data_IF_896372629814
#
_entry.id   IF_896372629814
#
_cell.length_a   1.000
_cell.length_b   1.000
_cell.length_c   1.000
_cell.angle_alpha   90.00
_cell.angle_beta   90.00
_cell.angle_gamma   90.00
#
_symmetry.space_group_name_H-M   'P 1'
#
loop_
_entity.id
_entity.type
_entity.pdbx_description
1 polymer ?
#
# COMPACT_ATOMS: atom_id res chain seq x y z
N UNK A 1 1.12 20.84 -20.41
CA UNK A 1 2.67 20.16 -19.83
C UNK A 1 1.92 18.91 -19.04
N UNK A 2 2.59 18.26 -19.13
CA UNK A 2 2.98 16.80 -18.16
C UNK A 2 3.73 16.78 -17.34
N UNK A 3 3.53 16.24 -15.97
CA UNK A 3 4.48 16.14 -14.99
C UNK A 3 6.08 15.98 -15.36
N UNK A 4 6.32 15.57 -16.05
CA UNK A 4 7.64 15.23 -16.60
C UNK A 4 8.32 16.30 -16.73
N UNK A 5 7.88 17.24 -17.81
CA UNK A 5 7.77 18.65 -18.59
C UNK A 5 7.83 19.57 -17.26
N UNK A 6 6.91 19.54 -16.31
CA UNK A 6 6.98 20.47 -15.40
C UNK A 6 8.63 20.07 -14.15
N UNK A 7 8.43 18.71 -14.05
CA UNK A 7 10.04 18.44 -13.81
C UNK A 7 11.39 18.91 -14.11
N UNK A 8 11.25 19.12 -15.36
CA UNK A 8 12.59 19.46 -16.09
C UNK A 8 12.34 21.05 -15.96
N UNK A 9 11.37 21.70 -16.60
CA UNK A 9 11.81 23.27 -16.11
C UNK A 9 11.86 23.60 -14.56
N UNK A 10 11.77 22.61 -13.84
CA UNK A 10 11.56 22.84 -11.91
C UNK A 10 12.95 23.01 -11.85
N UNK A 11 13.69 22.09 -11.86
CA UNK A 11 15.01 21.35 -12.25
C UNK A 11 16.44 22.77 -13.05
N UNK A 12 15.73 23.27 -13.93
CA UNK A 12 16.32 24.55 -14.02
C UNK A 12 16.37 25.96 -13.33
N UNK A 13 15.30 26.06 -12.44
CA UNK A 13 15.24 27.23 -11.46
C UNK A 13 16.90 27.46 -10.64
N UNK A 14 16.95 28.30 -10.30
CA UNK A 14 18.18 28.29 -9.67
C UNK A 14 17.84 27.77 -8.03
N UNK A 15 18.42 27.20 -7.17
CA UNK A 15 18.50 26.62 -6.01
C UNK A 15 16.90 27.62 -5.04
N UNK A 16 17.25 28.42 -4.84
CA UNK A 16 16.58 29.04 -3.48
C UNK A 16 14.96 28.64 -4.26
N UNK A 17 14.98 29.32 -5.74
CA UNK A 17 13.53 29.18 -6.29
C UNK A 17 12.79 27.37 -6.43
N UNK A 18 14.00 26.47 -6.48
CA UNK A 18 13.48 25.28 -6.29
C UNK A 18 12.75 24.75 -5.03
N UNK A 19 13.36 25.64 -3.94
CA UNK A 19 13.47 25.24 -2.89
C UNK A 19 12.00 26.04 -2.41
N UNK A 20 11.57 26.82 -3.04
CA UNK A 20 10.51 27.93 -2.18
C UNK A 20 9.26 27.04 -2.94
N UNK A 21 9.63 26.34 -4.73
CA UNK A 21 8.56 25.58 -5.22
C UNK A 21 8.24 24.21 -4.67
N UNK A 22 9.83 23.48 -4.26
CA UNK A 22 9.13 22.20 -3.42
C UNK A 22 8.59 22.52 -1.96
N UNK A 23 8.50 23.83 -1.19
CA UNK A 23 7.67 23.84 -0.32
C UNK A 23 6.23 24.16 -0.87
N UNK A 24 5.92 25.05 -1.46
CA UNK A 24 4.63 25.44 -2.06
C UNK A 24 3.98 24.22 -2.60
N UNK A 25 5.05 23.27 -3.16
CA UNK A 25 4.01 22.02 -3.44
C UNK A 25 3.88 20.87 -2.42
N UNK A 26 4.80 21.19 -1.20
CA UNK A 26 4.62 20.00 0.01
C UNK A 26 3.15 20.68 0.87
N UNK A 27 3.04 21.99 1.33
CA UNK A 27 2.57 22.13 1.48
C UNK A 27 0.83 22.33 0.74
N UNK A 28 0.97 22.21 -0.37
CA UNK A 28 -0.41 21.73 -1.40
C UNK A 28 -0.87 20.42 -1.26
N UNK A 29 0.15 19.49 -0.57
CA UNK A 29 -0.22 18.18 0.11
C UNK A 29 -0.90 18.13 1.17
N UNK A 30 -0.84 18.99 2.36
CA UNK A 30 -1.20 19.23 3.34
C UNK A 30 -2.59 18.79 3.46
N UNK A 31 -3.62 19.78 2.65
CA UNK A 31 -5.00 19.71 2.62
C UNK A 31 -5.54 19.09 1.72
N UNK A 32 -5.96 17.49 1.69
CA UNK A 32 -6.41 16.66 0.54
C UNK A 32 -7.51 16.25 1.13
N UNK A 33 -8.50 16.19 -0.44
CA UNK A 33 -9.29 15.80 0.25
C UNK A 33 -9.65 13.86 0.03
N UNK A 34 -10.37 13.03 0.65
CA UNK A 34 -10.21 11.83 1.01
C UNK A 34 -10.13 11.08 -0.49
N UNK A 35 -10.94 11.56 -1.35
CA UNK A 35 -11.09 11.13 -2.78
C UNK A 35 -9.58 11.44 -3.47
N UNK A 36 -9.08 12.54 -3.90
CA UNK A 36 -7.48 13.17 -3.40
C UNK A 36 -6.14 11.77 -3.20
N UNK A 37 -6.49 11.86 -1.59
CA UNK A 37 -5.68 10.41 -1.15
C UNK A 37 -5.74 9.17 -1.64
N UNK A 38 -7.01 8.83 -2.19
CA UNK A 38 -7.37 7.59 -3.07
C UNK A 38 -6.68 7.84 -3.83
N UNK A 39 -6.81 8.97 -4.97
CA UNK A 39 -6.23 8.75 -6.27
C UNK A 39 -5.08 8.32 -5.87
N UNK A 40 -4.00 9.41 -5.40
CA UNK A 40 -2.42 8.64 -4.91
C UNK A 40 -2.38 7.30 -4.82
N UNK A 41 -3.36 6.95 -3.79
CA UNK A 41 -2.82 5.44 -3.50
C UNK A 41 -3.27 5.14 -4.47
N UNK A 42 -4.07 4.91 -5.39
CA UNK A 42 -4.27 3.70 -6.08
C UNK A 42 -3.12 3.71 -7.52
N UNK A 43 -2.74 5.45 -7.64
CA UNK A 43 -2.07 5.77 -8.70
C UNK A 43 -0.38 4.67 -8.23
N UNK A 44 -0.21 4.85 -7.13
CA UNK A 44 0.72 4.24 -6.23
C UNK A 44 0.83 2.96 -6.00
N UNK A 45 -0.47 2.26 -5.91
CA UNK A 45 -0.59 0.49 -6.27
C UNK A 45 -0.16 0.32 -7.40
N UNK A 46 -1.02 1.12 -8.65
CA UNK A 46 -0.53 0.65 -10.06
C UNK A 46 0.54 0.39 -10.42
N UNK A 47 1.42 1.69 -9.77
CA UNK A 47 2.93 1.76 -10.05
C UNK A 47 3.80 1.07 -9.56
N UNK A 48 3.72 -0.11 -8.05
CA UNK A 48 3.72 -1.08 -7.73
C UNK A 48 3.77 -2.24 -8.51
N UNK A 49 2.31 -2.21 -9.03
CA UNK A 49 1.99 -3.36 -9.46
C UNK A 49 2.70 -3.89 -10.41
N UNK A 50 3.26 -2.87 -11.19
CA UNK A 50 4.23 -2.85 -12.63
C UNK A 50 5.01 -3.04 -12.21
N UNK A 51 5.83 -2.77 -11.02
CA UNK A 51 7.08 -3.49 -11.10
C UNK A 51 7.15 -4.51 -10.34
N UNK A 52 5.82 -5.47 -9.76
CA UNK A 52 5.87 -6.68 -9.59
C UNK A 52 6.18 -7.50 -10.89
N UNK A 53 5.42 -7.07 -12.62
CA UNK A 53 6.00 -7.64 -13.62
C UNK A 53 7.17 -7.58 -14.48
N UNK A 54 7.96 -6.58 -13.95
CA UNK A 54 8.62 -6.15 -14.51
C UNK A 54 9.91 -7.07 -13.76
N UNK A 55 10.38 -7.01 -12.67
CA UNK A 55 11.12 -7.62 -11.96
C UNK A 55 11.01 -8.75 -10.71
N UNK A 56 11.73 -9.86 -10.65
CA UNK A 56 11.38 -10.91 -9.73
C UNK A 56 12.25 -10.70 -7.89
N UNK A 57 10.56 -10.01 -7.98
CA UNK A 57 10.67 -9.60 -6.28
C UNK A 57 11.17 -11.06 -5.36
N UNK A 58 11.96 -11.26 -4.53
CA UNK A 58 12.20 -12.36 -3.76
C UNK A 58 10.55 -12.82 -3.53
N UNK A 59 10.83 -13.96 -3.82
CA UNK A 59 10.18 -15.49 -2.83
C UNK A 59 10.02 -14.74 -1.33
N UNK A 60 9.77 -14.37 -0.93
CA UNK A 60 9.19 -14.26 1.03
C UNK A 60 8.31 -15.62 0.85
N UNK A 61 8.36 -17.11 1.48
CA UNK A 61 7.07 -17.71 1.45
C UNK A 61 6.67 -17.24 2.61
N UNK A 62 4.88 -17.15 3.18
CA UNK A 62 4.75 -17.73 4.63
C UNK A 62 4.28 -18.77 4.63
N UNK A 63 5.39 -19.62 4.41
CA UNK A 63 5.36 -21.29 5.50
C UNK A 63 5.50 -20.97 6.50
N UNK A 64 3.95 -21.02 7.33
CA UNK A 64 3.96 -22.35 8.45
C UNK A 64 2.58 -22.24 8.55
N UNK A 65 1.70 -23.04 7.68
CA UNK A 65 0.20 -23.26 8.06
C UNK A 65 0.30 -24.86 7.71
N UNK A 66 0.02 -25.76 8.61
CA UNK A 66 0.33 -27.09 8.73
C UNK A 66 -0.88 -27.68 7.94
N UNK A 67 -1.13 -28.34 7.08
CA UNK A 67 -1.82 -29.46 6.41
C UNK A 67 -3.35 -29.93 6.92
N UNK A 68 -4.50 -29.52 6.95
CA UNK A 68 -5.38 -30.50 7.04
C UNK A 68 -5.76 -30.68 5.30
N UNK A 69 -6.56 -32.48 5.67
CA UNK A 69 -6.75 -32.99 4.06
C UNK A 69 -7.75 -32.76 3.80
N UNK A 70 -8.62 -32.64 2.43
CA UNK A 70 -10.01 -32.60 2.20
C UNK A 70 -10.29 -31.70 1.82
N UNK A 71 -10.67 -31.37 0.00
CA UNK A 71 -10.77 -30.14 -0.58
C UNK A 71 -9.15 -29.31 -0.90
N UNK A 72 -9.07 -29.85 -2.61
CA UNK A 72 -7.88 -28.67 -3.04
C UNK A 72 -8.97 -27.10 -2.44
N UNK A 73 -8.08 -26.97 -1.55
CA UNK A 73 -7.85 -25.50 -1.31
C UNK A 73 -6.77 -24.75 -1.91
N UNK A 74 -7.11 -24.41 -3.35
CA UNK A 74 -6.27 -23.46 -4.20
C UNK A 74 -5.95 -21.92 -3.00
N UNK A 75 -5.51 -22.33 -1.86
CA UNK A 75 -4.66 -20.87 -1.22
C UNK A 75 -3.69 -20.05 -2.50
N UNK A 76 -4.18 -18.63 -2.62
CA UNK A 76 -2.91 -18.33 -3.34
C UNK A 76 -2.11 -17.73 -2.56
N UNK A 77 -0.64 -17.79 -3.70
CA UNK A 77 0.45 -17.29 -2.72
C UNK A 77 0.24 -16.07 -2.57
N UNK A 78 0.87 -15.21 -0.90
CA UNK A 78 0.49 -13.79 -1.23
C UNK A 78 2.19 -13.62 -1.27
N UNK A 79 2.29 -12.23 -1.39
CA UNK A 79 3.54 -11.68 -1.57
C UNK A 79 3.59 -9.94 -1.48
N UNK A 80 4.47 -9.93 -0.77
CA UNK A 80 4.39 -8.23 0.09
C UNK A 80 5.03 -7.40 -0.90
N UNK A 81 4.93 -6.13 -1.83
CA UNK A 81 5.55 -5.16 -1.78
C UNK A 81 6.67 -4.77 -1.04
N UNK A 82 7.96 -4.64 -0.83
CA UNK A 82 8.56 -4.05 0.44
C UNK A 82 8.13 -2.80 1.21
N UNK A 83 7.19 -2.02 0.32
CA UNK A 83 6.99 -0.74 0.67
C UNK A 83 5.25 -1.33 1.43
N UNK A 84 4.69 -1.95 1.25
CA UNK A 84 3.90 -2.90 1.95
C UNK A 84 3.86 -2.94 3.25
N UNK A 85 5.08 -3.98 3.18
CA UNK A 85 5.79 -4.42 4.16
C UNK A 85 6.18 -3.25 5.14
N UNK A 86 6.87 -2.20 4.82
CA UNK A 86 7.36 -1.14 5.48
C UNK A 86 6.04 -0.64 5.97
N UNK A 87 5.05 0.03 5.15
CA UNK A 87 3.48 0.44 5.64
C UNK A 87 3.75 -0.15 6.63
N UNK A 88 2.77 -1.38 6.58
CA UNK A 88 2.78 -2.30 8.07
C UNK A 88 3.23 -2.49 9.30
N UNK A 89 4.67 -2.39 9.13
CA UNK A 89 5.55 -2.45 10.26
C UNK A 89 5.32 -0.85 10.97
N UNK A 90 4.89 0.60 9.96
CA UNK A 90 5.11 1.60 10.53
C UNK A 90 3.96 1.68 10.66
N UNK A 91 2.75 1.21 10.51
CA UNK A 91 1.23 1.69 11.11
C UNK A 91 1.51 0.75 12.33
N UNK A 92 1.99 -0.78 12.71
CA UNK A 92 1.70 -1.34 13.66
C UNK A 92 3.03 -0.17 15.28
N UNK A 93 3.89 0.12 14.47
CA UNK A 93 4.84 0.71 15.73
C UNK A 93 4.09 2.19 15.79
N UNK A 94 3.48 2.85 15.04
CA UNK A 94 2.47 3.86 14.95
C UNK A 94 1.18 3.78 16.39
N UNK A 95 0.84 3.01 16.35
CA UNK A 95 -0.68 2.39 17.06
C UNK A 95 0.10 2.18 18.10
N UNK A 96 1.01 1.37 18.60
CA UNK A 96 1.21 0.94 19.51
C UNK A 96 2.15 2.31 20.62
N UNK A 97 2.58 3.01 19.79
CA UNK A 97 3.09 4.29 20.58
C UNK A 97 1.75 5.48 20.82
N UNK A 98 0.59 4.93 20.47
CA UNK A 98 -0.52 5.55 21.01
C UNK A 98 -0.90 4.94 22.34
N UNK A 99 -1.26 4.02 22.18
CA UNK A 99 -1.39 2.72 22.84
C UNK A 99 -0.61 1.30 22.81
N UNK A 100 -0.16 1.02 24.36
CA UNK A 100 0.32 -0.43 24.15
C UNK A 100 -0.28 -1.44 23.53
N UNK A 101 -0.40 -2.23 22.65
CA UNK A 101 -1.33 -3.64 21.86
C UNK A 101 -1.66 -3.61 21.34
N UNK A 102 -2.06 -2.01 21.00
CA UNK A 102 -3.15 -1.68 19.29
C UNK A 102 -2.42 -2.35 18.38
N UNK A 103 -0.75 -2.03 18.21
CA UNK A 103 -0.76 -2.40 17.01
C UNK A 103 -0.37 -4.35 16.82
N UNK A 104 -0.16 -5.22 18.04
CA UNK A 104 -1.03 -6.52 17.65
C UNK A 104 -2.33 -6.73 17.40
N UNK A 105 -3.52 -5.91 17.55
CA UNK A 105 -4.57 -5.36 17.50
C UNK A 105 -4.76 -5.67 15.91
N UNK A 106 -3.82 -4.24 15.37
CA UNK A 106 -4.02 -4.08 14.33
C UNK A 106 -3.14 -5.26 13.01
N UNK A 107 -2.36 -5.72 13.39
CA UNK A 107 -1.56 -6.77 13.10
C UNK A 107 -1.92 -8.13 12.67
N UNK A 108 -3.02 -8.29 13.80
CA UNK A 108 -3.97 -9.33 13.29
C UNK A 108 -5.71 -9.32 12.90
N UNK A 109 -6.03 -7.92 12.57
CA UNK A 109 -7.27 -7.81 11.72
C UNK A 109 -6.79 -7.48 10.49
N UNK A 110 -5.14 -7.11 10.21
CA UNK A 110 -4.83 -7.28 8.46
C UNK A 110 -4.17 -8.54 8.25
N UNK A 111 -3.87 -9.35 9.11
CA UNK A 111 -3.62 -11.16 8.88
C UNK A 111 -5.36 -11.36 8.21
N UNK A 112 -5.90 -11.33 8.83
CA UNK A 112 -7.63 -11.84 8.65
C UNK A 112 -8.12 -11.70 6.99
N UNK A 113 -7.67 -9.85 6.96
CA UNK A 113 -8.17 -9.75 5.37
C UNK A 113 -7.27 -10.14 4.82
N UNK A 114 -6.07 -10.26 4.54
CA UNK A 114 -4.99 -11.45 3.39
C UNK A 114 -5.19 -12.81 3.77
N UNK A 115 -5.87 -13.39 4.45
CA UNK A 115 -6.75 -14.85 4.59
C UNK A 115 -7.26 -14.88 4.25
N UNK A 116 -8.81 -13.52 4.08
CA UNK A 116 -9.58 -13.43 3.70
C UNK A 116 -9.31 -13.49 1.94
N UNK A 117 -8.88 -12.19 1.48
CA UNK A 117 -8.41 -12.20 0.05
C UNK A 117 -7.71 -13.48 -0.61
N UNK A 118 -7.04 -13.88 -0.05
CA UNK A 118 -5.75 -15.38 -0.24
C UNK A 118 -6.17 -16.59 -0.45
N UNK A 119 -8.10 -16.72 0.15
CA UNK A 119 -8.63 -17.69 -0.31
C UNK A 119 -10.14 -17.33 -0.93
N UNK A 120 -9.87 -15.98 -1.15
CA UNK A 120 -10.78 -15.21 -2.14
C UNK A 120 -10.58 -13.85 -2.80
N UNK A 121 -10.04 -14.13 -3.51
CA UNK A 121 -9.33 -13.11 -4.48
C UNK A 121 -10.01 -12.13 -4.80
N UNK A 122 -11.08 -12.54 -5.10
CA UNK A 122 -12.36 -11.77 -5.79
C UNK A 122 -13.12 -10.89 -4.85
N UNK A 123 -13.25 -11.23 -3.58
CA UNK A 123 -14.18 -10.22 -2.84
C UNK A 123 -14.00 -9.10 -2.36
N UNK A 124 -13.40 -8.52 -2.60
CA UNK A 124 -12.87 -7.12 -2.86
C UNK A 124 -13.41 -6.67 -4.62
N UNK A 125 -13.75 -5.82 -4.76
CA UNK A 125 -13.83 -4.31 -5.55
C UNK A 125 -12.46 -4.10 -6.61
N UNK A 126 -12.58 -3.76 -7.74
CA UNK A 126 -11.41 -3.40 -8.49
C UNK A 126 -11.88 -1.95 -8.39
N UNK A 127 -10.72 -1.18 -8.06
CA UNK A 127 -10.67 0.33 -8.09
C UNK A 127 -10.13 1.24 -9.76
N UNK A 128 -8.88 0.36 -10.15
CA UNK A 128 -8.20 0.73 -11.38
C UNK A 128 -7.62 -0.23 -11.87
N UNK A 129 -7.55 -0.89 -13.14
CA UNK A 129 -6.86 -1.73 -13.65
C UNK A 129 -7.01 -3.31 -13.18
N UNK A 130 -5.71 -3.85 -12.32
CA UNK A 130 -6.34 -5.01 -11.19
C UNK A 130 -6.02 -4.96 -9.92
N UNK A 131 -6.17 -3.61 -9.54
CA UNK A 131 -5.63 -3.31 -8.28
C UNK A 131 -6.99 -3.71 -7.71
N UNK A 132 -7.53 -4.04 -6.37
CA UNK A 132 -8.13 -4.23 -5.73
C UNK A 132 -8.68 -3.58 -4.02
N UNK A 133 -9.60 -3.08 -3.70
CA UNK A 133 -9.40 -2.31 -2.33
C UNK A 133 -10.20 -3.41 -1.81
N UNK A 134 -9.27 -3.78 -0.19
CA UNK A 134 -10.15 -4.19 0.96
C UNK A 134 -9.98 -3.41 2.15
N UNK A 135 -11.33 -2.68 2.52
CA UNK A 135 -10.86 -2.01 4.10
C UNK A 135 -10.71 -3.01 4.61
N UNK A 136 -10.01 -2.61 5.87
CA UNK A 136 -10.09 -3.42 7.36
C UNK A 136 -11.62 -2.95 8.55
N UNK A 137 -11.62 -3.99 8.96
CA UNK A 137 -12.38 -3.80 10.11
C UNK A 137 -12.74 -3.11 10.93
N UNK A 138 -11.38 -3.25 11.61
CA UNK A 138 -11.00 -2.21 13.04
C UNK A 138 -10.76 -1.04 12.53
N UNK A 139 -9.71 -0.72 11.83
CA UNK A 139 -8.91 0.33 11.69
C UNK A 139 -8.75 1.09 9.79
N UNK A 140 -9.12 2.49 10.05
CA UNK A 140 -8.93 3.42 9.20
C UNK A 140 -8.00 2.80 7.82
N UNK A 141 -7.85 2.17 7.62
CA UNK A 141 -6.79 1.34 6.71
C UNK A 141 -7.81 0.43 5.98
N UNK A 142 -7.26 -0.02 4.22
CA UNK A 142 -7.38 -0.87 3.42
C UNK A 142 -5.88 -1.39 2.85
N UNK A 143 -6.32 -2.58 2.53
CA UNK A 143 -5.45 -3.69 1.95
C UNK A 143 -5.38 -3.41 0.30
N UNK A 144 -4.33 -2.78 -0.32
CA UNK A 144 -4.69 -2.72 -1.55
C UNK A 144 -3.93 -3.72 -2.24
N UNK A 145 -4.56 -5.01 -3.40
CA UNK A 145 -3.77 -5.42 -3.99
C UNK A 145 -4.20 -6.32 -5.19
N UNK A 146 -3.65 -6.90 -5.92
CA UNK A 146 -3.86 -7.66 -7.50
C UNK A 146 -3.64 -9.02 -7.14
N UNK A 147 -4.16 -9.51 -8.13
CA UNK A 147 -4.56 -11.02 -8.59
C UNK A 147 -3.64 -11.03 -9.81
N UNK A 148 -3.09 -11.75 -9.63
CA UNK A 148 -1.93 -12.18 -10.62
C UNK A 148 -1.84 -13.98 -11.09
N UNK A 149 -2.15 -14.46 -11.31
CA UNK A 149 -2.42 -16.05 -11.32
C UNK A 149 -2.74 -16.51 -10.23
N UNK A 150 -1.10 -17.52 -10.10
CA UNK A 150 -1.93 -17.79 -8.53
C UNK A 150 -1.42 -17.49 -7.16
N UNK A 151 -1.24 -15.79 -7.50
CA UNK A 151 -0.68 -15.33 -6.64
C UNK A 151 -1.66 -13.78 -6.38
N UNK A 152 -1.57 -13.47 -5.32
CA UNK A 152 -2.27 -12.23 -4.04
C UNK A 152 -0.68 -11.29 -4.25
N UNK A 153 -0.92 -10.12 -4.92
CA UNK A 153 0.01 -8.93 -4.75
C UNK A 153 -0.10 -8.38 -4.10
N UNK A 154 0.26 -7.89 -2.69
CA UNK A 154 0.26 -6.80 -1.02
C UNK A 154 0.94 -5.66 -1.91
N UNK A 155 -0.06 -4.67 -2.31
CA UNK A 155 0.55 -3.08 -2.69
C UNK A 155 0.48 -2.29 -1.71
N UNK A 156 -0.05 -2.27 -1.13
CA UNK A 156 0.00 -1.24 -0.02
C UNK A 156 -1.26 -1.75 1.67
N UNK A 157 -0.57 -1.25 2.58
CA UNK A 157 -0.84 -0.58 3.78
C UNK A 157 -1.79 0.71 3.43
N UNK A 158 -2.89 1.23 3.19
CA UNK A 158 -3.06 2.43 2.39
C UNK A 158 -3.82 2.55 4.32
N UNK A 159 -3.34 4.07 4.80
CA UNK A 159 -4.13 4.60 5.34
C UNK A 159 -5.21 5.33 4.70
N UNK A 160 -7.06 5.41 5.45
CA UNK A 160 -7.59 6.53 4.44
C UNK A 160 -7.42 7.98 4.71
N UNK A 161 -6.89 8.28 5.44
CA UNK A 161 -7.03 9.87 5.75
C UNK A 161 -5.65 10.13 5.67
N UNK A 162 -4.58 9.75 5.09
CA UNK A 162 -3.04 9.88 4.76
C UNK A 162 -2.78 9.54 3.55
N UNK A 163 -1.88 10.50 2.84
CA UNK A 163 -1.21 10.09 1.71
C UNK A 163 -0.02 9.05 1.24
N UNK A 164 -0.13 8.22 0.46
CA UNK A 164 0.99 7.53 0.48
C UNK A 164 2.45 8.42 0.96
N UNK A 165 3.41 7.45 1.72
CA UNK A 165 4.78 7.84 1.69
C UNK A 165 4.78 8.75 3.14
N UNK A 166 3.49 9.41 3.51
CA UNK A 166 3.52 10.40 5.16
C UNK A 166 4.68 10.36 6.25
N UNK A 167 5.11 8.79 6.30
CA UNK A 167 5.62 8.57 6.71
C UNK A 167 7.20 8.89 7.16
N UNK A 168 7.70 9.00 5.56
CA UNK A 168 9.05 8.92 5.32
C UNK A 168 9.88 10.26 5.46
N UNK A 169 8.91 11.05 5.55
CA UNK A 169 9.26 12.47 6.11
C UNK A 169 9.52 12.94 7.59
N UNK A 170 9.26 11.86 8.29
CA UNK A 170 9.24 12.22 9.39
C UNK A 170 10.82 11.68 10.00
N UNK A 171 11.52 13.05 9.89
CA UNK A 171 12.89 12.54 10.74
C UNK A 171 13.04 14.03 11.24
#
# INVERSE_FOLDING_TARGET
MNAEELKTEALRLKPEARAKLAHALLESLEDLSEAEIESLWVDEALRRDKEFDGHRVPLRRADDVQRSEGKASMTYLVRFHTEAEAEMNEAADFLNRESTGIGEVFLDDLRHAIDLVASHPEIAPIVKGRVRRKPLRKFPYSLIYSVAGQEIRILAIMHQHRRPFYWRHRN
#
